data_IF_389891639513
#
_entry.id   IF_389891639513
#
_cell.length_a   1.000
_cell.length_b   1.000
_cell.length_c   1.000
_cell.angle_alpha   90.00
_cell.angle_beta   90.00
_cell.angle_gamma   90.00
#
_symmetry.space_group_name_H-M   'P 1'
#
loop_
_entity.id
_entity.type
_entity.pdbx_description
1 polymer ?
#
# COMPACT_ATOMS: atom_id res chain seq x y z
N UNK A 1 -14.61 6.38 -9.24
CA UNK A 1 -14.18 5.60 -10.10
C UNK A 1 -15.53 5.53 -11.30
N UNK A 2 -16.90 5.98 -10.84
CA UNK A 2 -17.93 6.54 -11.67
C UNK A 2 -17.55 7.80 -12.89
N UNK A 3 -16.71 8.33 -11.90
CA UNK A 3 -15.96 9.48 -12.40
C UNK A 3 -14.79 9.62 -14.13
N UNK A 4 -15.00 8.06 -13.84
CA UNK A 4 -13.48 7.58 -14.93
C UNK A 4 -12.13 7.92 -13.75
N UNK A 5 -11.75 7.92 -12.60
CA UNK A 5 -10.82 7.78 -12.01
C UNK A 5 -10.68 7.11 -10.92
N UNK A 6 -9.49 6.71 -10.43
CA UNK A 6 -9.41 5.56 -9.64
C UNK A 6 -9.09 6.36 -8.09
N UNK A 7 -9.52 6.55 -7.13
CA UNK A 7 -9.64 7.08 -5.70
C UNK A 7 -8.37 6.89 -5.22
N UNK A 8 -7.86 5.95 -5.46
CA UNK A 8 -6.49 5.79 -4.53
C UNK A 8 -5.09 5.77 -5.21
N UNK A 9 -5.33 6.34 -6.56
CA UNK A 9 -3.80 7.07 -7.11
C UNK A 9 -3.73 8.61 -6.56
N UNK A 10 -2.90 8.93 -6.38
CA UNK A 10 -2.19 10.13 -5.99
C UNK A 10 -0.66 10.38 -6.64
N UNK A 11 -0.62 11.99 -7.35
CA UNK A 11 1.02 12.17 -7.71
C UNK A 11 1.68 12.17 -6.30
N UNK A 12 2.77 12.04 -6.26
CA UNK A 12 3.80 11.85 -5.20
C UNK A 12 3.81 13.81 -5.01
N UNK A 13 3.22 14.21 -3.88
CA UNK A 13 3.29 15.61 -3.74
C UNK A 13 4.28 15.67 -2.32
N UNK A 14 5.83 16.09 -2.64
CA UNK A 14 6.68 16.47 -1.59
C UNK A 14 6.24 17.85 -0.77
N UNK A 15 5.39 18.64 -1.26
CA UNK A 15 5.01 19.64 -0.34
C UNK A 15 4.01 19.72 0.24
N UNK A 16 3.31 18.57 0.41
CA UNK A 16 2.18 18.01 1.37
C UNK A 16 3.10 17.18 2.61
N UNK A 17 4.55 16.68 2.27
CA UNK A 17 4.99 15.71 3.40
C UNK A 17 4.73 13.70 2.77
N UNK A 18 3.76 14.22 1.35
CA UNK A 18 4.10 12.80 0.73
C UNK A 18 2.78 11.63 1.16
N UNK A 19 3.83 11.25 2.75
CA UNK A 19 3.30 10.13 3.05
C UNK A 19 2.03 10.55 4.06
N UNK A 20 0.90 9.76 4.65
CA UNK A 20 0.08 9.46 5.55
C UNK A 20 0.65 9.16 6.83
N UNK A 21 0.43 10.35 7.97
CA UNK A 21 1.32 10.77 8.85
C UNK A 21 -0.26 10.66 9.92
N UNK A 22 0.41 9.97 11.09
CA UNK A 22 -0.46 10.33 12.44
C UNK A 22 0.11 12.21 12.94
N UNK A 23 -1.10 12.78 12.81
CA UNK A 23 -1.03 14.43 13.21
C UNK A 23 -0.23 14.50 14.34
N UNK A 24 -0.23 13.88 15.52
CA UNK A 24 0.51 13.72 16.71
C UNK A 24 1.74 13.42 16.94
N UNK A 25 2.26 12.25 16.46
CA UNK A 25 2.86 11.20 16.89
C UNK A 25 4.12 11.62 15.58
N UNK A 26 3.59 11.53 14.08
CA UNK A 26 4.37 11.69 13.14
C UNK A 26 4.57 10.19 12.53
N UNK A 27 4.02 9.18 13.27
CA UNK A 27 4.30 7.93 12.74
C UNK A 27 3.68 7.55 11.33
N UNK A 28 4.06 7.27 10.18
CA UNK A 28 3.98 7.02 8.82
C UNK A 28 3.39 5.52 8.69
N UNK A 29 1.80 5.95 8.52
CA UNK A 29 0.93 4.08 8.08
C UNK A 29 1.57 3.61 7.18
N UNK A 30 1.40 2.61 6.99
CA UNK A 30 2.14 1.42 6.32
C UNK A 30 1.40 0.54 6.01
N UNK A 31 1.74 -0.76 4.95
CA UNK A 31 1.04 -1.65 4.96
C UNK A 31 -0.06 -1.46 3.92
N UNK A 32 -1.22 -2.05 4.17
CA UNK A 32 -2.24 -1.16 3.15
C UNK A 32 -3.20 0.12 3.48
N UNK A 33 -2.59 0.63 4.39
CA UNK A 33 -3.46 1.83 5.42
C UNK A 33 -2.94 2.78 4.18
N UNK A 34 -1.76 3.19 3.40
CA UNK A 34 -1.59 4.41 2.87
C UNK A 34 -3.21 4.01 1.79
N UNK A 35 -3.62 2.91 0.91
CA UNK A 35 -4.80 3.26 -0.10
C UNK A 35 -5.99 3.47 0.48
N UNK A 36 -6.01 2.77 1.86
CA UNK A 36 -7.60 3.00 2.59
C UNK A 36 -7.44 4.88 3.24
N UNK A 37 -6.20 4.86 3.67
CA UNK A 37 -6.48 6.59 3.81
C UNK A 37 -6.42 7.44 2.16
N UNK A 38 -5.70 7.24 1.82
CA UNK A 38 -6.41 7.75 0.01
C UNK A 38 -7.69 8.02 -0.05
N UNK A 39 -8.09 6.63 -0.01
CA UNK A 39 -9.29 6.71 -0.38
C UNK A 39 -10.19 7.74 0.79
N UNK A 40 -9.63 7.75 1.68
CA UNK A 40 -10.74 8.50 2.99
C UNK A 40 -10.23 10.03 2.54
N UNK A 41 -9.31 10.23 2.02
CA UNK A 41 -9.49 11.79 1.32
C UNK A 41 -9.61 12.41 0.49
N UNK A 42 -9.70 11.12 -0.78
CA UNK A 42 -10.65 11.30 -1.89
C UNK A 42 -12.45 11.58 -1.50
N UNK A 43 -12.98 10.75 -0.65
CA UNK A 43 -14.12 10.75 -0.01
C UNK A 43 -14.46 11.95 0.46
N UNK A 44 -13.63 12.66 1.24
CA UNK A 44 -13.82 13.88 2.13
C UNK A 44 -13.59 15.42 1.00
N UNK A 45 -13.04 15.19 -0.18
CA UNK A 45 -12.19 16.08 -1.27
C UNK A 45 -10.80 16.84 -0.31
N UNK A 46 -10.42 16.11 0.68
CA UNK A 46 -9.30 16.22 1.13
C UNK A 46 -8.11 15.94 0.54
N UNK A 47 -6.71 17.08 1.05
CA UNK A 47 -5.78 17.23 0.50
C UNK A 47 -4.58 17.20 1.70
N UNK A 48 -5.17 16.76 2.67
CA UNK A 48 -4.07 16.28 3.92
C UNK A 48 -3.89 14.83 4.80
N UNK A 49 -2.54 14.78 4.28
CA UNK A 49 -2.53 13.14 4.57
C UNK A 49 -1.95 13.11 5.89
N UNK A 50 -3.33 13.77 6.91
CA UNK A 50 -2.77 13.37 8.40
C UNK A 50 -3.59 13.12 9.20
N UNK A 51 -3.88 12.23 9.86
CA UNK A 51 -4.39 11.28 10.71
C UNK A 51 -4.85 10.86 12.09
N UNK A 52 -6.01 11.34 13.13
CA UNK A 52 -5.42 10.46 14.33
C UNK A 52 -6.61 9.64 14.49
N UNK A 53 -6.62 8.68 15.95
CA UNK A 53 -7.58 8.03 16.49
C UNK A 53 -8.16 9.28 17.16
N UNK A 54 -9.87 9.15 17.76
CA UNK A 54 -10.28 9.75 18.36
C UNK A 54 -9.64 9.99 19.61
N UNK A 55 -9.48 9.22 20.28
CA UNK A 55 -8.47 9.64 21.82
C UNK A 55 -7.32 10.20 22.21
N UNK A 56 -6.47 10.14 20.78
CA UNK A 56 -5.53 11.00 20.57
C UNK A 56 -5.84 12.13 20.32
N UNK A 57 -6.82 12.69 19.44
CA UNK A 57 -7.80 13.59 18.99
C UNK A 57 -7.52 14.34 19.98
N UNK A 58 -8.79 13.63 21.54
CA UNK A 58 -9.16 14.21 22.26
C UNK A 58 -8.15 14.74 23.51
N UNK A 59 -7.34 13.44 24.14
CA UNK A 59 -5.68 14.00 24.44
C UNK A 59 -5.17 15.24 24.50
N UNK A 60 -5.25 15.46 22.70
CA UNK A 60 -4.78 16.69 22.16
C UNK A 60 -5.53 18.10 22.31
N UNK A 61 -7.11 18.19 22.83
CA UNK A 61 -7.94 19.31 22.92
C UNK A 61 -8.44 19.02 21.39
N UNK A 62 -8.43 18.21 20.61
CA UNK A 62 -8.74 18.08 19.63
C UNK A 62 -10.46 17.18 19.46
N UNK A 63 -10.91 17.73 18.66
CA UNK A 63 -12.64 16.48 18.38
C UNK A 63 -12.79 16.94 16.81
N UNK A 64 -13.57 15.44 16.25
CA UNK A 64 -14.12 15.62 14.73
C UNK A 64 -15.52 16.43 15.02
N UNK A 65 -15.53 17.30 14.31
CA UNK A 65 -16.86 18.04 13.69
C UNK A 65 -18.27 17.04 13.80
N UNK A 66 -19.15 17.47 14.36
CA UNK A 66 -20.33 16.90 14.34
C UNK A 66 -20.61 16.26 12.95
N UNK A 67 -20.61 14.88 12.27
CA UNK A 67 -20.96 14.43 11.47
C UNK A 67 -19.91 13.90 10.48
N UNK A 68 -18.59 13.95 11.07
CA UNK A 68 -17.49 13.05 10.82
C UNK A 68 -17.32 11.63 10.96
N UNK A 69 -16.97 11.30 9.76
CA UNK A 69 -16.56 10.03 9.83
C UNK A 69 -15.11 9.66 9.68
N UNK A 70 -15.08 8.21 10.59
CA UNK A 70 -13.55 7.70 10.81
C UNK A 70 -13.24 6.74 9.26
N UNK A 71 -12.67 6.47 8.54
CA UNK A 71 -11.41 6.13 8.38
C UNK A 71 -11.19 4.89 9.00
N UNK A 72 -11.37 3.30 9.10
CA UNK A 72 -10.57 2.31 9.57
C UNK A 72 -9.54 2.01 9.10
N UNK A 73 -8.33 2.02 9.78
CA UNK A 73 -7.10 1.82 8.91
C UNK A 73 -7.33 0.11 9.70
N UNK A 74 -5.85 -0.95 9.26
CA UNK A 74 -5.70 -2.39 9.69
C UNK A 74 -4.19 -1.81 10.58
N UNK A 75 -4.93 -2.45 11.96
CA UNK A 75 -3.09 -1.99 12.90
C UNK A 75 -2.84 -3.73 12.86
N UNK A 76 -1.70 -4.23 12.92
CA UNK A 76 -1.66 -5.53 13.06
C UNK A 76 -1.50 -5.91 14.44
N UNK A 77 -1.95 -7.42 14.91
CA UNK A 77 -1.74 -8.17 15.70
C UNK A 77 -0.97 -9.19 15.90
N UNK A 78 0.22 -9.41 16.00
CA UNK A 78 1.08 -10.94 16.78
C UNK A 78 0.44 -11.13 17.64
N UNK A 79 0.08 -12.16 17.82
CA UNK A 79 -0.52 -13.72 18.66
C UNK A 79 0.74 -14.71 18.72
N UNK A 80 1.43 -14.72 19.85
CA UNK A 80 2.26 -15.30 20.14
C UNK A 80 1.57 -16.77 20.60
N UNK A 81 1.80 -18.40 20.15
CA UNK A 81 0.85 -19.06 20.44
C UNK A 81 1.83 -19.69 21.37
N UNK A 82 0.51 -19.26 22.69
CA UNK A 82 0.30 -20.17 24.06
C UNK A 82 -0.70 -20.86 23.66
N UNK A 83 -0.18 -22.55 23.57
CA UNK A 83 -1.50 -23.49 23.52
C UNK A 83 -2.08 -23.16 24.93
N UNK A 84 -3.31 -23.31 25.01
CA UNK A 84 -4.55 -23.79 25.19
C UNK A 84 -5.64 -23.77 24.97
N UNK A 85 -5.67 -25.65 24.84
CA UNK A 85 -7.13 -26.09 24.68
C UNK A 85 -8.44 -25.61 24.28
N UNK A 86 -9.29 -25.58 23.62
CA UNK A 86 -10.70 -26.13 23.20
C UNK A 86 -11.06 -26.63 22.28
N UNK A 87 -11.89 -27.77 21.84
CA UNK A 87 -12.28 -28.86 21.06
C UNK A 87 -11.74 -29.06 19.16
N UNK A 88 -11.31 -30.35 19.75
CA UNK A 88 -11.81 -31.57 18.72
C UNK A 88 -11.91 -31.11 16.77
N UNK A 89 -10.77 -31.35 16.43
CA UNK A 89 -10.07 -32.09 15.32
C UNK A 89 -8.81 -32.48 15.02
N UNK A 90 -8.56 -33.80 14.66
CA UNK A 90 -6.82 -34.00 14.73
C UNK A 90 -6.55 -32.89 13.35
N UNK A 91 -5.23 -32.57 13.25
CA UNK A 91 -4.32 -33.09 12.17
C UNK A 91 -3.05 -31.86 13.35
N UNK A 92 -2.00 -32.88 13.26
CA UNK A 92 -0.70 -32.77 13.87
C UNK A 92 -0.03 -31.50 12.99
N UNK A 93 0.60 -30.87 13.52
CA UNK A 93 1.11 -29.41 12.68
C UNK A 93 2.96 -29.72 12.82
N UNK A 94 3.44 -30.29 12.63
CA UNK A 94 5.08 -30.25 12.43
C UNK A 94 5.53 -28.68 12.43
N UNK A 95 6.82 -28.73 13.43
CA UNK A 95 7.72 -28.25 13.83
C UNK A 95 7.64 -26.46 13.32
N UNK A 96 7.68 -25.83 14.27
CA UNK A 96 7.92 -24.27 14.28
C UNK A 96 7.13 -23.08 15.20
N UNK A 97 7.12 -22.55 15.49
CA UNK A 97 6.27 -21.31 16.67
C UNK A 97 6.00 -20.14 15.46
N UNK A 98 4.68 -20.60 15.19
CA UNK A 98 4.27 -20.03 14.07
C UNK A 98 3.58 -18.86 14.65
N UNK A 99 4.27 -17.87 14.39
CA UNK A 99 3.86 -16.45 14.82
C UNK A 99 2.55 -16.10 13.64
N UNK A 100 0.93 -16.40 14.19
CA UNK A 100 -0.20 -15.43 13.39
C UNK A 100 -0.16 -14.14 13.66
N UNK A 101 -0.40 -13.01 12.71
CA UNK A 101 -0.81 -12.03 12.70
C UNK A 101 -2.01 -11.74 12.32
N UNK A 102 -3.24 -11.36 12.83
CA UNK A 102 -4.16 -10.98 12.73
C UNK A 102 -4.62 -9.31 12.54
N UNK A 103 -5.33 -8.90 11.84
CA UNK A 103 -5.53 -7.14 11.40
C UNK A 103 -6.76 -6.56 12.13
N UNK A 104 -6.67 -5.88 13.39
CA UNK A 104 -7.45 -5.38 14.22
C UNK A 104 -7.85 -3.64 13.65
N UNK A 105 -9.60 -3.27 12.59
CA UNK A 105 -9.78 -2.03 12.25
C UNK A 105 -9.80 -1.01 13.30
N UNK A 106 -8.97 0.23 13.36
CA UNK A 106 -8.97 0.95 14.36
C UNK A 106 -9.12 2.35 12.96
N UNK A 107 -10.31 3.10 14.18
CA UNK A 107 -11.16 3.86 13.59
C UNK A 107 -10.17 5.35 13.74
N UNK A 108 -9.72 5.91 12.63
CA UNK A 108 -8.69 7.35 12.41
C UNK A 108 -9.67 8.65 11.85
N UNK A 109 -9.63 9.69 12.17
CA UNK A 109 -10.17 10.90 11.64
C UNK A 109 -8.94 11.76 10.90
N UNK A 110 -9.05 12.17 9.61
CA UNK A 110 -9.01 13.00 8.96
C UNK A 110 -8.47 14.25 9.62
N UNK A 111 -7.37 15.08 9.66
CA UNK A 111 -6.91 16.31 9.80
C UNK A 111 -8.16 17.89 9.31
N UNK A 112 -8.69 17.33 8.46
CA UNK A 112 -9.48 18.30 7.72
C UNK A 112 -10.93 18.32 8.58
N UNK A 113 -11.20 16.77 9.38
CA UNK A 113 -12.17 16.45 10.13
C UNK A 113 -12.26 16.97 11.40
N UNK A 114 -11.13 17.45 11.86
CA UNK A 114 -10.96 17.88 13.23
C UNK A 114 -11.44 19.29 13.41
N UNK A 115 -11.51 20.08 14.50
CA UNK A 115 -11.20 21.11 15.47
C UNK A 115 -10.82 21.26 16.89
N UNK A 116 -10.89 21.95 17.19
CA UNK A 116 -9.90 22.26 18.89
C UNK A 116 -8.70 23.88 18.14
N UNK A 117 -7.97 24.10 19.50
CA UNK A 117 -7.42 25.15 19.38
C UNK A 117 -6.05 24.85 18.85
N UNK A 118 -5.10 25.03 18.64
CA UNK A 118 -4.01 24.49 17.83
C UNK A 118 -3.73 23.30 16.37
N UNK A 119 -4.76 23.62 16.18
CA UNK A 119 -5.01 22.58 14.78
C UNK A 119 -4.36 22.77 13.92
N UNK A 120 -4.05 24.18 13.25
CA UNK A 120 -3.38 24.81 12.32
C UNK A 120 -1.93 24.81 12.57
N UNK A 121 -1.68 25.27 13.48
CA UNK A 121 0.19 25.17 14.24
C UNK A 121 0.41 23.64 13.80
N UNK A 122 -0.48 22.55 14.65
CA UNK A 122 0.13 21.03 14.42
C UNK A 122 -0.02 20.57 12.91
N UNK A 123 -0.95 21.04 12.33
CA UNK A 123 -0.72 20.70 10.84
C UNK A 123 0.21 21.10 9.84
N UNK A 124 0.91 22.55 10.45
CA UNK A 124 1.89 23.13 9.62
C UNK A 124 3.17 22.81 10.18
N UNK A 125 3.48 22.63 11.73
CA UNK A 125 4.75 21.87 12.12
C UNK A 125 4.94 20.90 11.25
N UNK A 126 3.87 19.38 11.49
CA UNK A 126 3.74 18.03 11.09
C UNK A 126 4.06 18.37 9.46
N UNK A 127 3.80 19.24 8.33
CA UNK A 127 3.91 19.43 6.76
C UNK A 127 5.40 19.63 7.01
N UNK A 128 5.87 20.64 7.82
CA UNK A 128 7.65 21.10 7.94
C UNK A 128 8.74 20.20 8.14
N UNK A 129 8.17 19.41 8.97
CA UNK A 129 9.26 18.08 9.33
C UNK A 129 8.88 17.24 8.03
N UNK A 130 7.87 17.11 8.26
CA UNK A 130 7.91 15.84 6.75
C UNK A 130 8.32 16.72 4.91
N UNK A 131 8.16 17.94 4.84
CA UNK A 131 8.88 17.98 3.73
C UNK A 131 10.53 18.17 3.99
N UNK A 132 10.71 18.64 5.63
CA UNK A 132 12.28 18.85 5.39
C UNK A 132 13.07 17.09 5.45
N UNK A 133 11.88 16.04 5.94
CA UNK A 133 12.57 14.76 5.66
C UNK A 133 12.50 14.52 4.61
N UNK A 134 12.03 14.40 3.44
CA UNK A 134 11.46 14.31 2.34
C UNK A 134 12.80 13.84 1.25
N UNK A 135 12.80 12.91 0.48
CA UNK A 135 14.11 12.56 0.37
C UNK A 135 14.00 14.03 -1.13
N UNK A 136 14.35 14.32 -1.86
CA UNK A 136 14.63 14.62 -3.22
C UNK A 136 14.39 14.11 -4.38
N UNK A 137 13.84 14.63 -5.35
CA UNK A 137 13.20 13.79 -6.72
C UNK A 137 14.70 12.92 -7.12
N UNK A 138 15.83 13.46 -7.68
CA UNK A 138 16.72 12.84 -7.79
C UNK A 138 17.02 11.18 -7.23
N UNK A 139 17.29 11.56 -5.66
CA UNK A 139 17.28 10.49 -5.12
C UNK A 139 16.02 9.24 -4.77
N UNK A 140 14.87 9.78 -5.19
CA UNK A 140 13.71 8.92 -5.09
C UNK A 140 13.66 8.17 -6.21
N UNK A 141 14.03 8.60 -7.30
CA UNK A 141 13.85 7.87 -8.64
C UNK A 141 15.27 7.07 -9.08
N UNK A 142 16.31 7.53 -7.90
CA UNK A 142 17.49 6.47 -8.24
C UNK A 142 17.33 5.40 -7.19
N UNK A 143 16.56 5.27 -6.33
CA UNK A 143 15.90 4.21 -5.16
C UNK A 143 15.16 3.55 -6.08
N UNK A 144 14.07 3.83 -6.77
CA UNK A 144 13.42 3.70 -7.69
C UNK A 144 14.27 2.84 -8.43
N UNK A 145 14.82 3.05 -9.07
CA UNK A 145 15.53 2.64 -10.21
C UNK A 145 16.48 1.18 -9.93
N UNK A 146 17.02 1.57 -8.47
CA UNK A 146 17.61 0.49 -7.84
C UNK A 146 16.56 -0.58 -7.28
N UNK A 147 15.60 -0.69 -6.75
CA UNK A 147 14.76 -1.78 -6.68
C UNK A 147 14.19 -2.04 -7.38
N UNK A 148 13.25 -1.45 -8.58
CA UNK A 148 12.69 -2.18 -9.31
C UNK A 148 13.76 -3.05 -10.43
N UNK A 149 14.97 -2.25 -10.88
CA UNK A 149 16.28 -3.12 -11.41
C UNK A 149 16.67 -4.28 -10.89
N UNK A 150 16.41 -4.14 -9.30
CA UNK A 150 17.15 -5.59 -8.97
C UNK A 150 16.57 -6.79 -8.87
N UNK A 151 15.22 -6.41 -9.22
CA UNK A 151 13.64 -7.35 -9.21
C UNK A 151 14.15 -8.10 -10.54
N UNK A 152 14.41 -9.63 -10.06
CA UNK A 152 14.78 -10.56 -11.08
C UNK A 152 14.20 -10.79 -12.07
N UNK A 153 13.21 -10.42 -12.77
CA UNK A 153 12.35 -10.51 -13.90
C UNK A 153 12.83 -9.96 -15.20
N UNK A 154 13.18 -10.47 -16.13
CA UNK A 154 13.59 -9.23 -16.88
C UNK A 154 13.19 -8.40 -17.91
N UNK A 155 13.45 -7.15 -18.09
CA UNK A 155 12.62 -6.18 -18.60
C UNK A 155 13.43 -5.30 -19.76
N UNK A 156 12.34 -5.56 -21.17
CA UNK A 156 12.90 -5.09 -22.60
C UNK A 156 12.07 -4.21 -22.70
N UNK A 157 13.11 -3.01 -22.97
CA UNK A 157 12.15 -1.68 -23.70
C UNK A 157 12.18 -1.75 -25.12
N UNK A 158 10.91 -0.86 -25.74
CA UNK A 158 10.92 -0.68 -27.01
C UNK A 158 9.14 -1.30 -27.22
N UNK A 159 8.38 -0.75 -28.36
CA UNK A 159 7.46 -0.74 -28.52
C UNK A 159 6.58 -0.11 -27.84
N UNK A 160 5.21 0.08 -28.25
CA UNK A 160 4.13 0.87 -27.17
C UNK A 160 3.21 0.84 -25.95
N UNK A 161 3.60 0.00 -25.40
CA UNK A 161 2.41 -1.03 -24.32
C UNK A 161 3.87 -1.77 -23.60
N UNK A 162 3.14 -1.25 -22.33
CA UNK A 162 3.61 -1.95 -20.80
C UNK A 162 2.70 -3.08 -20.67
N UNK A 163 3.74 -4.54 -20.24
CA UNK A 163 3.07 -5.33 -19.93
C UNK A 163 3.64 -5.94 -19.74
N UNK A 164 3.36 -7.51 -18.19
CA UNK A 164 3.81 -8.43 -18.05
C UNK A 164 3.70 -9.89 -18.85
N UNK A 165 4.72 -10.56 -19.61
CA UNK A 165 4.28 -11.53 -20.65
C UNK A 165 4.57 -13.30 -19.14
N UNK A 166 3.33 -13.58 -18.87
CA UNK A 166 3.85 -14.64 -18.14
C UNK A 166 4.30 -15.84 -18.47
N UNK A 167 3.90 -16.34 -19.60
CA UNK A 167 4.53 -17.39 -20.45
C UNK A 167 6.25 -17.67 -21.03
N UNK A 168 6.49 -15.85 -20.83
CA UNK A 168 7.91 -15.97 -21.36
C UNK A 168 8.64 -14.93 -19.76
N UNK A 169 8.09 -14.96 -18.47
CA UNK A 169 8.35 -14.64 -17.64
C UNK A 169 9.30 -13.04 -17.54
N UNK A 170 8.78 -11.95 -18.56
CA UNK A 170 9.23 -10.89 -19.08
C UNK A 170 8.68 -9.73 -18.94
N UNK A 171 9.43 -8.90 -18.33
CA UNK A 171 8.60 -7.30 -18.83
C UNK A 171 8.73 -6.72 -19.86
N UNK A 172 7.73 -6.33 -20.36
CA UNK A 172 8.09 -4.77 -21.47
C UNK A 172 7.64 -3.54 -21.05
N UNK A 173 8.13 -2.75 -21.80
CA UNK A 173 7.92 -1.21 -21.15
C UNK A 173 8.45 -0.19 -22.69
N UNK A 174 7.49 0.70 -23.08
CA UNK A 174 8.04 1.82 -24.30
C UNK A 174 9.24 2.20 -22.97
N UNK A 175 9.93 3.15 -24.55
CA UNK A 175 10.92 3.94 -23.88
C UNK A 175 10.90 4.67 -22.98
N UNK A 176 11.94 4.92 -22.17
CA UNK A 176 11.78 6.07 -21.00
C UNK A 176 11.45 7.20 -21.46
N UNK A 177 11.77 8.02 -22.65
CA UNK A 177 11.34 8.82 -23.26
C UNK A 177 10.11 9.59 -24.12
N UNK A 178 9.18 7.93 -23.71
CA UNK A 178 7.68 8.25 -24.40
C UNK A 178 7.24 8.32 -23.07
N UNK A 179 7.75 8.40 -22.21
CA UNK A 179 6.86 8.87 -21.02
C UNK A 179 6.79 10.12 -20.81
N UNK A 180 5.84 10.60 -20.49
CA UNK A 180 5.57 12.41 -20.15
C UNK A 180 6.46 12.48 -18.91
N UNK A 181 6.68 11.81 -17.86
CA UNK A 181 7.40 12.32 -16.56
C UNK A 181 8.13 10.76 -16.04
N UNK A 182 9.25 11.33 -15.61
CA UNK A 182 10.21 9.61 -15.06
C UNK A 182 9.10 9.15 -14.02
N UNK A 183 8.29 10.12 -13.20
CA UNK A 183 7.41 9.50 -12.47
C UNK A 183 6.64 8.56 -12.37
N UNK A 184 6.12 8.76 -14.03
CA UNK A 184 5.04 8.03 -14.97
C UNK A 184 5.46 6.50 -15.40
N UNK A 185 6.95 7.03 -15.66
CA UNK A 185 7.67 5.45 -16.12
C UNK A 185 7.74 4.93 -14.43
N UNK A 186 8.14 5.43 -13.75
CA UNK A 186 8.88 4.41 -12.37
C UNK A 186 7.26 3.49 -11.81
N UNK A 187 6.17 4.34 -12.10
CA UNK A 187 4.87 3.79 -11.61
C UNK A 187 4.27 2.80 -12.39
N UNK A 188 4.66 3.07 -13.92
CA UNK A 188 3.94 1.82 -14.87
C UNK A 188 4.89 0.68 -14.73
N UNK A 189 6.38 0.70 -14.60
CA UNK A 189 7.31 -0.50 -14.31
C UNK A 189 6.39 -0.90 -13.30
N UNK A 190 6.90 -0.54 -12.02
CA UNK A 190 5.84 -1.03 -10.72
C UNK A 190 5.08 -1.83 -10.75
N UNK A 191 3.85 -1.28 -11.88
CA UNK A 191 2.40 -1.90 -12.03
C UNK A 191 2.86 -3.70 -12.82
N UNK A 192 3.92 -3.48 -13.68
CA UNK A 192 4.21 -4.72 -14.08
C UNK A 192 5.05 -5.67 -13.55
N UNK A 193 6.01 -5.08 -12.36
CA UNK A 193 6.75 -6.00 -11.29
C UNK A 193 5.65 -6.48 -10.65
N UNK A 194 4.85 -5.85 -10.20
CA UNK A 194 3.22 -6.72 -9.47
C UNK A 194 2.47 -7.49 -10.09
N UNK A 195 2.61 -6.82 -11.39
CA UNK A 195 1.87 -8.67 -12.23
C UNK A 195 3.11 -9.28 -12.40
N UNK A 196 4.20 -9.22 -12.40
CA UNK A 196 5.22 -10.56 -12.33
C UNK A 196 5.27 -11.22 -10.84
N UNK A 197 4.96 -10.70 -10.25
CA UNK A 197 4.86 -11.42 -8.49
C UNK A 197 3.73 -12.35 -8.45
N UNK A 198 2.82 -12.40 -9.54
CA UNK A 198 2.12 -13.77 -9.70
C UNK A 198 2.21 -14.98 -10.60
N UNK A 199 3.64 -14.79 -10.74
CA UNK A 199 3.98 -15.99 -11.61
C UNK A 199 3.86 -17.42 -10.85
N UNK A 200 3.41 -18.08 -11.32
CA UNK A 200 3.51 -19.68 -10.78
C UNK A 200 5.10 -19.53 -9.86
N UNK A 201 5.94 -19.11 -10.14
CA UNK A 201 7.36 -19.56 -9.50
C UNK A 201 6.97 -18.23 -8.11
N UNK A 202 6.14 -17.74 -8.14
CA UNK A 202 6.26 -16.48 -7.10
C UNK A 202 5.00 -16.80 -6.04
N UNK A 203 4.13 -16.23 -6.50
CA UNK A 203 2.84 -16.02 -5.66
C UNK A 203 1.71 -17.04 -6.39
N UNK A 204 2.06 -17.38 -7.36
CA UNK A 204 0.73 -18.27 -8.05
C UNK A 204 -0.31 -18.21 -8.12
N UNK A 205 -0.37 -16.41 -8.58
CA UNK A 205 -1.89 -16.13 -8.39
C UNK A 205 -2.69 -16.28 -9.91
N UNK A 206 -3.86 -16.55 -9.91
CA UNK A 206 -4.44 -16.63 -11.73
C UNK A 206 -4.10 -15.33 -12.55
N UNK A 207 -3.24 -15.39 -13.33
CA UNK A 207 -2.71 -14.61 -14.25
C UNK A 207 -3.62 -15.45 -15.96
N UNK A 208 -4.15 -16.15 -15.74
CA UNK A 208 -5.22 -16.86 -16.91
C UNK A 208 -6.42 -16.08 -17.46
N UNK A 209 -6.66 -14.81 -16.88
CA UNK A 209 -8.08 -14.21 -17.53
C UNK A 209 -7.92 -13.77 -18.76
N UNK A 210 -8.61 -13.90 -19.34
CA UNK A 210 -9.14 -13.25 -20.74
C UNK A 210 -8.73 -12.07 -20.71
N UNK A 211 -8.96 -10.73 -21.50
CA UNK A 211 -8.92 -9.79 -21.41
C UNK A 211 -10.43 -9.14 -21.13
N UNK A 212 -11.21 -8.53 -19.95
CA UNK A 212 -12.54 -7.99 -19.97
C UNK A 212 -12.96 -9.16 -18.86
N UNK A 213 -12.58 -10.32 -18.63
CA UNK A 213 -13.18 -11.17 -17.25
C UNK A 213 -12.72 -10.62 -16.27
N UNK A 214 -13.81 -11.36 -15.24
CA UNK A 214 -13.91 -11.25 -13.59
C UNK A 214 -12.02 -11.54 -13.22
N UNK A 215 -11.71 -12.65 -13.62
CA UNK A 215 -10.18 -12.57 -12.99
C UNK A 215 -8.93 -12.06 -13.54
N UNK A 216 -9.25 -11.27 -14.54
CA UNK A 216 -8.18 -10.24 -15.32
C UNK A 216 -8.74 -9.19 -14.68
N UNK A 217 -9.89 -8.34 -14.34
CA UNK A 217 -10.12 -7.29 -13.93
C UNK A 217 -9.77 -7.73 -12.28
N UNK A 218 -9.82 -8.73 -11.44
CA UNK A 218 -9.24 -8.67 -10.21
C UNK A 218 -7.96 -8.65 -10.42
N UNK A 219 -6.82 -9.41 -11.16
CA UNK A 219 -5.43 -9.47 -11.32
C UNK A 219 -5.40 -7.72 -11.57
N UNK A 220 -5.75 -6.83 -12.35
CA UNK A 220 -5.23 -5.31 -12.59
C UNK A 220 -5.73 -4.76 -11.20
N UNK A 221 -6.49 -4.81 -10.35
CA UNK A 221 -6.62 -4.41 -9.40
C UNK A 221 -5.91 -4.63 -8.31
N UNK A 222 -5.20 -6.21 -8.38
CA UNK A 222 -3.93 -6.30 -7.40
C UNK A 222 -2.80 -5.62 -8.13
N UNK A 223 -2.83 -5.30 -9.30
CA UNK A 223 -1.68 -4.74 -9.55
C UNK A 223 -1.52 -3.20 -9.41
N UNK A 224 -2.52 -2.78 -9.44
CA UNK A 224 -3.06 -1.32 -9.50
C UNK A 224 -2.75 -0.67 -8.33
N UNK A 225 -3.45 -1.41 -7.24
CA UNK A 225 -3.05 -1.47 -5.43
C UNK A 225 -1.60 -1.50 -5.20
N UNK A 226 -1.00 -2.75 -5.89
CA UNK A 226 0.34 -2.75 -5.57
C UNK A 226 0.94 -1.79 -5.79
N UNK A 227 0.92 -1.07 -7.15
CA UNK A 227 1.43 -0.14 -7.98
C UNK A 227 1.53 1.19 -6.23
N UNK A 228 0.38 1.44 -6.13
CA UNK A 228 0.03 2.10 -5.13
C UNK A 228 1.17 2.16 -3.76
N UNK A 229 1.07 1.24 -3.45
CA UNK A 229 1.97 0.81 -2.66
C UNK A 229 3.23 0.69 -2.29
N UNK A 230 3.93 0.20 -3.55
CA UNK A 230 5.05 0.07 -3.79
C UNK A 230 5.77 1.60 -4.38
N UNK A 231 4.90 2.14 -4.82
CA UNK A 231 5.22 4.22 -5.38
C UNK A 231 4.82 4.57 -3.95
N UNK A 232 4.17 4.68 -2.94
CA UNK A 232 4.50 5.13 -1.22
C UNK A 232 5.75 4.71 -0.93
N UNK A 233 6.12 3.48 -1.12
CA UNK A 233 7.47 2.78 -0.77
C UNK A 233 8.56 3.62 -0.96
N UNK A 234 8.45 4.06 -2.43
CA UNK A 234 9.84 4.78 -3.42
C UNK A 234 9.49 6.11 -3.65
N UNK A 235 8.29 6.53 -2.92
CA UNK A 235 8.06 8.17 -3.21
C UNK A 235 7.89 8.49 -4.32
N UNK A 236 7.51 8.16 -5.17
CA UNK A 236 6.88 8.26 -6.84
C UNK A 236 5.85 8.35 -7.44
N UNK A 237 5.12 8.08 -6.25
CA UNK A 237 3.47 8.39 -6.86
C UNK A 237 3.27 7.01 -7.40
N UNK A 238 2.11 7.09 -7.90
CA UNK A 238 1.12 5.82 -8.72
C UNK A 238 0.54 6.55 -9.64
N UNK A 239 0.64 7.18 -10.19
CA UNK A 239 0.30 7.80 -11.54
C UNK A 239 0.36 6.78 -13.12
N UNK A 240 -0.31 6.12 -13.16
CA UNK A 240 -0.29 5.16 -13.92
C UNK A 240 -1.19 5.22 -15.24
N UNK A 241 -0.42 5.64 -16.80
CA UNK A 241 -1.94 6.09 -18.07
C UNK A 241 -2.60 4.70 -17.80
N UNK A 242 -3.96 4.80 -18.56
CA UNK A 242 -4.75 3.60 -18.97
C UNK A 242 -5.85 3.10 -18.17
N UNK A 243 -6.33 3.36 -17.14
CA UNK A 243 -6.85 2.43 -16.33
C UNK A 243 -8.24 2.86 -16.54
N UNK A 244 -8.78 3.95 -16.87
CA UNK A 244 -9.85 4.18 -17.03
C UNK A 244 -10.88 3.19 -17.81
N UNK A 245 -10.60 2.39 -18.67
CA UNK A 245 -11.06 0.86 -19.58
C UNK A 245 -11.57 0.72 -18.04
N UNK A 246 -10.89 -0.24 -16.50
CA UNK A 246 -10.84 -1.10 -15.92
C UNK A 246 -11.80 -0.42 -14.85
N UNK A 247 -12.27 0.72 -14.72
CA UNK A 247 -13.01 1.17 -13.96
C UNK A 247 -14.53 0.64 -14.12
N UNK A 248 -15.02 0.52 -14.76
CA UNK A 248 -16.35 -0.17 -14.94
C UNK A 248 -16.34 -1.37 -14.20
N UNK A 249 -15.53 -2.64 -14.50
CA UNK A 249 -15.17 -4.11 -14.05
C UNK A 249 -15.19 -4.14 -12.56
N UNK A 250 -13.63 -3.13 -12.06
CA UNK A 250 -13.25 -3.04 -10.83
C UNK A 250 -15.18 -2.55 -10.02
N UNK A 251 -15.69 -1.49 -10.58
CA UNK A 251 -17.23 -0.87 -9.76
C UNK A 251 -17.88 -2.08 -9.75
N UNK A 252 -18.65 -3.10 -10.61
CA UNK A 252 -19.49 -4.19 -10.61
C UNK A 252 -18.50 -4.96 -9.28
N UNK A 253 -17.57 -5.86 -9.81
CA UNK A 253 -16.24 -6.79 -9.09
C UNK A 253 -16.95 -5.99 -7.28
N UNK A 254 -16.37 -4.57 -7.09
CA UNK A 254 -16.38 -3.64 -5.71
C UNK A 254 -18.02 -3.65 -5.48
N UNK A 255 -18.88 -3.39 -5.82
CA UNK A 255 -20.50 -3.57 -5.76
C UNK A 255 -20.80 -5.28 -5.18
N UNK A 256 -20.65 -6.24 -6.37
CA UNK A 256 -21.11 -7.80 -6.06
C UNK A 256 -20.48 -7.84 -4.74
N UNK A 257 -19.24 -8.02 -4.30
CA UNK A 257 -18.56 -8.36 -3.68
C UNK A 257 -17.97 -7.47 -2.86
N UNK A 258 -18.13 -6.42 -1.80
CA UNK A 258 -17.41 -5.58 -1.29
C UNK A 258 -16.12 -5.80 -0.29
N UNK A 259 -16.06 -7.49 -0.04
CA UNK A 259 -14.95 -8.27 0.63
C UNK A 259 -13.50 -8.34 -0.10
N UNK A 260 -14.03 -8.37 -1.76
CA UNK A 260 -12.83 -8.69 -2.77
C UNK A 260 -11.65 -7.24 -2.66
N UNK A 261 -11.89 -6.19 -2.14
CA UNK A 261 -11.07 -5.06 -1.89
C UNK A 261 -9.58 -5.68 -0.76
N UNK A 262 -10.72 -6.56 0.28
CA UNK A 262 -9.83 -6.72 1.32
C UNK A 262 -8.85 -8.09 0.85
N UNK A 263 -9.10 -9.09 -0.30
CA UNK A 263 -8.29 -10.32 0.07
C UNK A 263 -7.42 -9.24 -1.18
N UNK A 264 -7.57 -8.27 -2.23
CA UNK A 264 -6.84 -7.75 -3.36
C UNK A 264 -5.91 -6.57 -2.62
N UNK A 265 -6.16 -6.14 -1.54
CA UNK A 265 -5.51 -5.70 -0.93
C UNK A 265 -4.14 -6.14 0.23
N UNK A 266 -4.52 -7.53 0.50
CA UNK A 266 -3.76 -8.41 0.72
C UNK A 266 -2.56 -9.07 0.01
N UNK A 267 -3.14 -9.55 -1.36
CA UNK A 267 -2.41 -10.04 -2.10
C UNK A 267 -1.53 -8.97 -3.03
N UNK A 268 -2.00 -7.51 -3.17
CA UNK A 268 -0.99 -6.54 -3.43
C UNK A 268 0.06 -6.11 -2.05
N UNK A 269 -0.60 -6.02 -1.07
CA UNK A 269 0.65 -6.20 -0.18
C UNK A 269 1.82 -7.57 -0.06
N UNK A 270 1.18 -8.53 -0.02
CA UNK A 270 2.29 -9.52 -0.42
C UNK A 270 3.27 -9.72 -1.70
N UNK A 271 3.09 -9.17 -2.64
CA UNK A 271 3.27 -8.74 -4.24
C UNK A 271 4.38 -7.52 -3.43
N UNK A 272 4.30 -6.51 -3.40
CA UNK A 272 5.22 -5.40 -2.55
C UNK A 272 6.01 -6.02 -1.63
N UNK A 273 5.82 -6.37 -0.10
CA UNK A 273 6.89 -7.42 0.40
C UNK A 273 7.53 -8.52 -0.53
N UNK A 274 7.15 -8.95 -1.36
CA UNK A 274 8.26 -9.75 -2.20
C UNK A 274 9.39 -8.93 -2.90
N UNK A 275 8.77 -8.02 -3.40
CA UNK A 275 9.41 -7.14 -4.26
C UNK A 275 10.67 -5.85 -3.59
N UNK A 276 9.85 -5.60 -2.41
CA UNK A 276 11.13 -4.67 -1.71
C UNK A 276 10.10 -5.06 0.24
N UNK A 277 10.71 -6.02 0.65
CA UNK A 277 10.94 -6.02 2.45
C UNK A 277 10.68 -5.36 3.02
N UNK A 278 9.88 -5.00 4.11
CA UNK A 278 10.13 -4.39 4.97
C UNK A 278 10.92 -4.02 5.98
N UNK A 279 12.40 -3.20 6.06
CA UNK A 279 13.25 -3.45 7.08
C UNK A 279 12.48 -3.42 8.26
N UNK A 280 11.61 -2.80 8.59
CA UNK A 280 11.02 -3.19 9.99
C UNK A 280 10.52 -4.20 10.54
N UNK A 281 10.11 -4.76 9.55
CA UNK A 281 9.38 -6.38 9.71
C UNK A 281 10.69 -7.46 9.72
N UNK A 282 11.68 -7.45 9.26
CA UNK A 282 13.51 -8.24 9.44
C UNK A 282 13.19 -8.11 10.98
N UNK A 283 13.47 -6.47 11.56
CA UNK A 283 14.33 -6.37 12.62
C UNK A 283 13.40 -6.81 14.15
N UNK A 284 12.20 -6.83 13.81
CA UNK A 284 11.27 -7.55 14.49
C UNK A 284 11.56 -9.16 14.49
N UNK A 285 11.66 -9.56 13.47
CA UNK A 285 11.93 -10.90 12.99
C UNK A 285 13.40 -11.72 13.94
N UNK A 286 14.36 -10.66 13.36
CA UNK A 286 15.72 -10.56 13.95
C UNK A 286 15.55 -10.41 15.60
N UNK A 287 15.36 -9.50 16.65
CA UNK A 287 15.28 -10.06 17.50
C UNK A 287 14.49 -11.09 18.74
N UNK A 288 13.34 -11.57 17.83
CA UNK A 288 12.57 -12.38 18.40
C UNK A 288 13.23 -13.80 18.34
N UNK A 289 14.44 -14.10 17.86
CA UNK A 289 15.46 -15.22 17.43
C UNK A 289 16.22 -14.87 18.41
N UNK A 290 16.44 -13.26 18.99
CA UNK A 290 17.91 -13.05 20.02
C UNK A 290 17.80 -12.99 21.41
N UNK A 291 16.72 -13.48 21.68
CA UNK A 291 16.90 -13.92 23.32
C UNK A 291 17.72 -15.09 23.89
N UNK A 292 18.54 -14.39 24.43
CA UNK A 292 19.90 -15.37 25.10
C UNK A 292 19.02 -16.10 26.25
N UNK A 293 19.02 -17.38 26.06
CA UNK A 293 18.61 -17.94 27.19
C UNK A 293 19.57 -18.12 28.27
N UNK A 294 18.92 -16.90 29.71
CA UNK A 294 19.77 -17.02 30.35
C UNK A 294 19.14 -18.32 31.42
N UNK A 295 20.26 -19.56 31.30
CA UNK A 295 20.93 -20.10 32.48
C UNK A 295 20.68 -19.50 34.08
N UNK A 296 20.17 -19.10 34.97
CA UNK A 296 20.59 -18.97 36.66
C UNK A 296 18.94 -19.82 37.15
#
# INVERSE_FOLDING_TARGET
MEAGTTPWRREWDASTGGHHLNLLTGHRYRCSNPVLLTLGMHLRGSVLPYWCAYAEANAAGLMPRKGSQAVRILRPQVHQGSDTSDSGAAQEPENGDSVRVSYRPVPVFNAADLVGPGLDELIAQRRGVAVAGGRPEPERLALAEAVLGAWSVPVQHGGDRACYIPSADQIRLPQRTDFHSCGAYYATWAHEVVHSTGHTSRLDRDLSGDYGSDAYAREELVAELGAVLLGDRLEIGSAVDNHAAYCQHWIRLLRESPAVLFQVLGEARRAVELVQPDAAVEERSATAFSTPSSKY
#
